data_IF_644729653508
#
_entry.id   IF_644729653508
#
_cell.length_a   1.000
_cell.length_b   1.000
_cell.length_c   1.000
_cell.angle_alpha   90.00
_cell.angle_beta   90.00
_cell.angle_gamma   90.00
#
_symmetry.space_group_name_H-M   'P 1'
#
loop_
_entity.id
_entity.type
_entity.pdbx_description
1 polymer ?
#
# COMPACT_ATOMS: atom_id res chain seq x y z
N UNK A 1 5.31 -9.85 9.71
CA UNK A 1 4.45 -9.13 8.69
C UNK A 1 4.43 -7.86 9.79
N UNK A 2 5.18 -6.84 9.57
CA UNK A 2 4.78 -5.70 10.37
C UNK A 2 3.34 -5.77 9.81
N UNK A 3 2.41 -5.22 10.85
CA UNK A 3 0.79 -5.40 10.63
C UNK A 3 0.75 -3.40 10.03
N UNK A 4 0.36 -3.68 8.67
CA UNK A 4 0.17 -2.01 8.51
C UNK A 4 -1.44 -2.05 8.86
N UNK A 5 -1.09 -1.15 9.81
CA UNK A 5 -2.86 -1.14 10.73
C UNK A 5 -3.87 0.27 10.43
N UNK A 6 -5.06 0.11 10.89
CA UNK A 6 -6.28 1.30 10.08
C UNK A 6 -5.70 2.52 10.27
N UNK A 7 -5.73 2.91 8.56
CA UNK A 7 -5.07 4.30 7.89
C UNK A 7 -5.99 5.46 8.70
N UNK A 8 -5.83 6.06 9.50
CA UNK A 8 -6.19 7.19 9.68
C UNK A 8 -6.24 8.31 8.53
N UNK A 9 -5.59 8.41 7.66
CA UNK A 9 -6.14 9.39 6.78
C UNK A 9 -6.95 8.93 5.18
N UNK A 10 -7.13 7.39 5.55
CA UNK A 10 -8.33 6.79 4.63
C UNK A 10 -9.75 7.42 5.34
N UNK A 11 -9.57 6.43 6.74
CA UNK A 11 -10.76 7.32 7.24
C UNK A 11 -11.35 8.57 7.66
N UNK A 12 -10.29 9.77 7.63
CA UNK A 12 -10.97 11.14 7.41
C UNK A 12 -10.69 11.66 5.95
N UNK A 13 -10.06 11.17 4.86
CA UNK A 13 -10.24 11.60 3.66
C UNK A 13 -11.26 10.57 2.59
N UNK A 14 -11.48 9.29 2.89
CA UNK A 14 -12.41 8.33 2.28
C UNK A 14 -11.27 8.07 1.22
N UNK A 15 -12.30 7.85 -0.15
CA UNK A 15 -11.21 7.54 -1.29
C UNK A 15 -9.91 8.41 -1.72
N UNK A 16 -9.97 9.66 -1.43
CA UNK A 16 -9.24 10.83 -1.83
C UNK A 16 -7.80 10.29 -0.79
N UNK A 17 -7.57 9.21 -0.03
CA UNK A 17 -6.80 9.26 1.35
C UNK A 17 -6.13 7.85 0.48
N UNK A 18 -7.12 6.99 0.01
CA UNK A 18 -6.54 5.80 -1.37
C UNK A 18 -5.62 6.11 -1.97
N UNK A 19 -5.91 7.38 -3.16
CA UNK A 19 -5.26 7.75 -4.44
C UNK A 19 -3.95 8.35 -3.59
N UNK A 20 -3.91 9.04 -2.11
CA UNK A 20 -2.40 9.64 -1.62
C UNK A 20 -1.53 7.86 -1.59
N UNK A 21 -1.77 6.75 -1.90
CA UNK A 21 -1.03 5.80 -1.25
C UNK A 21 -0.80 5.31 -2.75
N UNK A 22 -1.24 5.61 -3.99
CA UNK A 22 -0.86 4.50 -5.61
C UNK A 22 -1.82 3.83 -5.60
N UNK A 23 -3.29 4.61 -4.99
CA UNK A 23 -3.97 2.77 -5.07
C UNK A 23 -5.27 3.18 -5.86
N UNK A 24 -4.58 3.72 -7.30
CA UNK A 24 -6.18 4.59 -7.90
C UNK A 24 -7.27 3.69 -8.14
N UNK A 25 -7.21 2.38 -9.15
CA UNK A 25 -8.38 1.75 -9.56
C UNK A 25 -9.22 1.49 -8.30
N UNK A 26 -9.13 1.06 -6.65
CA UNK A 26 -9.48 0.83 -5.88
C UNK A 26 -10.37 2.13 -5.48
N UNK A 27 -9.36 3.17 -5.01
CA UNK A 27 -10.05 5.41 -4.83
C UNK A 27 -10.96 5.15 -5.76
N UNK A 28 -10.79 4.90 -7.12
CA UNK A 28 -11.80 5.47 -8.39
C UNK A 28 -12.89 4.34 -8.36
N UNK A 29 -12.67 3.77 -8.04
CA UNK A 29 -14.17 2.56 -7.61
C UNK A 29 -14.78 2.89 -6.44
N UNK A 30 -14.20 3.59 -4.95
CA UNK A 30 -14.57 4.03 -3.86
C UNK A 30 -15.56 5.49 -3.84
N UNK A 31 -15.10 6.21 -4.96
CA UNK A 31 -15.60 7.17 -5.11
C UNK A 31 -17.01 6.88 -5.86
N UNK A 32 -16.76 6.47 -7.09
CA UNK A 32 -17.80 6.14 -7.79
C UNK A 32 -19.33 5.40 -6.94
N UNK A 33 -18.97 4.18 -6.08
CA UNK A 33 -19.79 3.75 -5.43
C UNK A 33 -20.34 5.01 -4.20
N UNK A 34 -19.19 5.75 -3.47
CA UNK A 34 -19.78 6.99 -2.54
C UNK A 34 -20.82 7.94 -3.45
N UNK A 35 -20.43 8.02 -4.73
CA UNK A 35 -21.24 9.08 -5.49
C UNK A 35 -22.97 8.38 -5.78
N UNK A 36 -22.71 6.95 -6.18
CA UNK A 36 -24.08 6.49 -6.46
C UNK A 36 -25.23 6.32 -5.09
N UNK A 37 -24.02 6.17 -3.98
CA UNK A 37 -25.24 6.14 -2.80
C UNK A 37 -25.51 7.45 -2.37
N UNK A 38 -24.74 8.37 -2.54
CA UNK A 38 -25.42 9.89 -2.17
C UNK A 38 -26.89 10.25 -3.28
N UNK A 39 -26.13 9.70 -4.67
CA UNK A 39 -27.28 10.45 -5.39
C UNK A 39 -28.73 9.44 -5.24
N UNK A 40 -28.41 7.99 -4.99
CA UNK A 40 -29.53 6.99 -5.06
C UNK A 40 -30.55 6.83 -3.80
N UNK A 41 -29.46 6.98 -2.65
CA UNK A 41 -30.22 6.78 -1.15
C UNK A 41 -30.01 8.12 -0.51
N UNK A 42 -31.45 8.81 -0.79
CA UNK A 42 -31.42 9.60 -0.09
C UNK A 42 -32.50 9.53 1.58
N UNK A 43 -31.14 8.61 2.48
CA UNK A 43 -31.66 7.92 3.52
C UNK A 43 -31.05 8.62 4.78
N UNK A 44 -31.73 9.03 5.67
CA UNK A 44 -30.92 9.71 6.95
C UNK A 44 -29.91 9.10 7.66
N UNK A 45 -29.62 8.39 6.69
CA UNK A 45 -28.39 7.19 7.23
C UNK A 45 -27.23 7.05 6.41
N UNK A 46 -27.29 8.29 5.45
CA UNK A 46 -26.43 8.38 4.56
C UNK A 46 -24.94 8.76 4.62
N UNK A 47 -25.01 9.69 5.77
CA UNK A 47 -23.58 10.18 6.58
C UNK A 47 -23.17 9.06 7.39
N UNK A 48 -24.09 8.22 8.52
CA UNK A 48 -23.21 6.87 9.10
C UNK A 48 -22.70 5.94 8.16
N UNK A 49 -23.30 5.55 6.57
CA UNK A 49 -23.24 4.69 5.63
C UNK A 49 -21.72 4.96 5.24
N UNK A 50 -21.29 6.72 5.09
CA UNK A 50 -20.52 7.15 4.38
C UNK A 50 -19.07 6.98 5.32
N UNK A 51 -19.84 7.24 6.59
CA UNK A 51 -18.91 6.64 8.04
C UNK A 51 -18.15 5.56 7.78
N UNK A 52 -19.10 4.94 7.93
CA UNK A 52 -19.25 3.44 7.65
C UNK A 52 -18.32 2.57 6.72
N UNK A 53 -18.41 3.26 5.55
CA UNK A 53 -17.20 3.31 3.99
C UNK A 53 -16.45 3.57 4.60
N UNK A 54 -15.79 4.73 4.62
CA UNK A 54 -14.69 5.12 5.05
C UNK A 54 -14.15 4.50 6.17
N UNK A 55 -14.30 3.60 7.20
CA UNK A 55 -13.88 2.79 8.35
C UNK A 55 -13.65 1.62 7.59
N UNK A 56 -14.17 0.98 6.90
CA UNK A 56 -13.66 -0.18 5.90
C UNK A 56 -13.29 -0.40 5.23
N UNK A 57 -12.63 1.03 4.52
CA UNK A 57 -11.62 1.21 3.73
C UNK A 57 -10.27 1.62 4.24
N UNK A 58 -10.43 2.34 5.76
CA UNK A 58 -9.31 2.16 6.23
C UNK A 58 -8.80 1.35 7.15
N UNK A 59 -10.02 0.03 7.47
CA UNK A 59 -9.14 -0.91 8.06
C UNK A 59 -8.71 -1.89 6.95
N UNK A 60 -8.80 -2.03 5.79
CA UNK A 60 -8.58 -2.61 4.67
C UNK A 60 -7.37 -2.02 3.82
N UNK A 61 -7.10 -0.94 4.14
CA UNK A 61 -6.31 -0.04 3.37
C UNK A 61 -4.76 -1.14 2.64
N UNK A 62 -4.31 -1.79 4.14
CA UNK A 62 -3.36 -2.58 3.23
C UNK A 62 -3.41 -3.51 2.15
N UNK A 63 -4.21 -4.53 2.33
CA UNK A 63 -5.21 -5.19 1.58
C UNK A 63 -5.61 -4.78 -0.18
N UNK A 64 -5.91 -3.69 -0.10
CA UNK A 64 -6.68 -2.91 -0.73
C UNK A 64 -5.21 -2.66 -1.70
N UNK A 65 -4.00 -1.97 -1.16
CA UNK A 65 -2.94 -1.64 -1.67
C UNK A 65 -2.39 -2.66 -2.66
N UNK A 66 -2.16 -4.16 -1.49
CA UNK A 66 -1.96 -5.30 -2.17
C UNK A 66 -2.21 -5.72 -3.17
N UNK A 67 -3.87 -5.84 -3.28
CA UNK A 67 -4.25 -6.33 -4.27
C UNK A 67 -4.04 -5.67 -5.84
N UNK A 68 -3.93 -4.37 -5.51
CA UNK A 68 -3.91 -3.09 -6.86
C UNK A 68 -2.21 -3.25 -7.23
N UNK A 69 -1.09 -3.29 -6.16
CA UNK A 69 0.23 -3.69 -6.60
C UNK A 69 0.21 -5.36 -7.56
N UNK A 70 -0.74 -6.29 -7.15
CA UNK A 70 -0.73 -7.71 -7.76
C UNK A 70 -1.59 -7.60 -9.48
N UNK A 71 -2.49 -6.15 -9.41
CA UNK A 71 -3.03 -6.40 -10.56
C UNK A 71 -2.14 -5.57 -11.05
N UNK A 72 -1.46 -5.00 -10.75
CA UNK A 72 -0.30 -3.67 -11.79
C UNK A 72 0.97 -4.68 -12.16
N UNK A 73 0.99 -6.02 -11.83
CA UNK A 73 1.27 -6.98 -11.96
C UNK A 73 3.05 -7.31 -11.36
N UNK A 74 2.73 -6.09 -10.21
CA UNK A 74 4.18 -6.07 -9.01
C UNK A 74 3.36 -7.82 -8.21
N UNK A 75 4.92 -8.69 -8.46
CA UNK A 75 5.01 -9.70 -7.39
C UNK A 75 5.71 -9.00 -6.04
N UNK A 76 5.37 -9.92 -5.09
CA UNK A 76 5.68 -9.55 -3.11
C UNK A 76 7.16 -10.51 -3.86
N UNK A 77 8.11 -10.30 -2.90
CA UNK A 77 9.20 -10.47 -2.88
C UNK A 77 8.79 -11.43 -1.02
N UNK A 78 9.81 -12.33 -1.39
CA UNK A 78 9.95 -13.10 0.18
C UNK A 78 9.92 -12.29 1.41
N UNK A 79 9.40 -12.45 2.24
CA UNK A 79 9.08 -11.65 3.64
C UNK A 79 10.63 -12.02 4.19
N UNK A 80 10.77 -10.60 4.59
CA UNK A 80 12.17 -10.58 5.56
C UNK A 80 11.64 -10.26 7.02
N UNK A 81 12.72 -11.65 7.77
CA UNK A 81 12.45 -11.55 9.11
C UNK A 81 13.20 -10.64 9.47
N UNK A 82 12.73 -9.63 10.42
CA UNK A 82 12.84 -8.24 11.16
C UNK A 82 12.35 -7.91 12.60
N UNK A 83 13.24 -7.59 13.31
CA UNK A 83 12.39 -6.72 14.69
C UNK A 83 11.67 -5.71 13.69
N UNK A 84 12.20 -4.84 13.24
CA UNK A 84 11.72 -3.36 12.59
C UNK A 84 11.36 -3.38 11.22
N UNK A 85 10.73 -2.31 10.50
CA UNK A 85 10.52 -1.99 8.95
C UNK A 85 12.10 -1.80 8.84
N UNK A 86 12.35 -1.25 9.64
CA UNK A 86 13.76 -0.01 8.99
C UNK A 86 14.73 -1.27 8.99
N UNK A 87 15.12 -2.00 9.94
CA UNK A 87 15.75 -3.49 9.78
C UNK A 87 15.20 -4.37 8.81
N UNK A 88 14.09 -4.51 8.50
CA UNK A 88 13.75 -5.17 7.26
C UNK A 88 14.30 -4.77 6.21
N UNK A 89 14.13 -3.41 5.78
CA UNK A 89 14.49 -2.40 4.63
C UNK A 89 16.06 -2.74 4.57
N UNK A 90 16.69 -2.65 5.24
CA UNK A 90 18.53 -2.73 5.70
C UNK A 90 18.53 -3.99 5.25
N UNK A 91 18.00 -4.81 6.04
CA UNK A 91 18.72 -6.26 5.32
C UNK A 91 17.89 -7.03 3.80
N UNK A 92 16.67 -6.02 3.62
CA UNK A 92 16.59 -5.94 1.78
C UNK A 92 17.35 -5.95 0.88
N UNK A 93 18.04 -4.58 1.58
CA UNK A 93 18.89 -3.57 0.79
C UNK A 93 20.47 -4.62 0.27
N UNK A 94 21.00 -5.10 1.58
CA UNK A 94 21.77 -5.70 1.61
C UNK A 94 22.13 -7.09 0.82
N UNK A 95 20.35 -7.71 0.41
CA UNK A 95 20.36 -8.85 -0.43
C UNK A 95 20.18 -8.29 -2.28
N UNK A 96 20.17 -7.11 -2.00
CA UNK A 96 19.65 -6.60 -3.32
C UNK A 96 21.00 -5.85 -4.07
N UNK A 97 21.82 -5.64 -3.05
CA UNK A 97 23.10 -5.25 -3.54
C UNK A 97 23.76 -5.60 -4.72
N UNK A 98 23.46 -4.61 -6.30
CA UNK A 98 24.37 -5.77 -7.27
C UNK A 98 25.34 -5.76 -6.88
N UNK A 99 26.14 -7.32 -7.39
CA UNK A 99 27.70 -7.65 -7.66
C UNK A 99 28.52 -6.42 -8.01
N UNK A 100 28.95 -5.89 -7.26
CA UNK A 100 29.65 -4.40 -8.15
C UNK A 100 31.07 -5.71 -7.83
N UNK A 101 31.29 -5.85 -9.00
CA UNK A 101 32.91 -7.15 -9.08
C UNK A 101 34.01 -5.98 -8.31
N UNK A 102 34.40 -6.05 -7.23
CA UNK A 102 35.59 -5.37 -7.17
C UNK A 102 36.34 -5.29 -8.76
N UNK A 103 36.92 -3.93 -9.40
CA UNK A 103 37.72 -3.87 -9.52
C UNK A 103 39.03 -4.99 -9.96
N UNK A 104 39.46 -5.65 -11.02
CA UNK A 104 40.31 -6.91 -10.90
C UNK A 104 41.67 -5.36 -11.02
N UNK A 105 42.59 -5.69 -9.68
CA UNK A 105 43.47 -5.30 -10.07
C UNK A 105 43.93 -5.98 -10.63
N UNK A 106 45.18 -5.59 -11.69
CA UNK A 106 45.92 -6.22 -12.79
C UNK A 106 47.30 -6.62 -11.38
N UNK A 107 46.70 -7.81 -11.23
CA UNK A 107 47.76 -8.63 -10.55
C UNK A 107 49.57 -8.43 -11.38
N UNK A 108 50.13 -7.93 -10.61
CA UNK A 108 52.12 -7.16 -11.39
C UNK A 108 52.48 -8.59 -11.47
N UNK A 109 52.53 -9.40 -11.95
CA UNK A 109 53.68 -10.37 -12.44
C UNK A 109 54.99 -9.71 -12.35
N UNK A 110 55.48 -9.84 -11.15
CA UNK A 110 56.78 -9.53 -11.12
C UNK A 110 57.80 -10.98 -11.56
#
# INVERSE_FOLDING_TARGET
MVQNGFSWRVMFFGWLGLLTYGAWISGLLAAAASILLHVFIASRWDMAIIVGIHALLATFTAEIRLWEMRLNGRQMGLPIPAPSKDIALIRWADRHTSPVSPPEFPCASS
#
